data_IF_514913202798
#
_entry.id   IF_514913202798
#
_cell.length_a   1.000
_cell.length_b   1.000
_cell.length_c   1.000
_cell.angle_alpha   90.00
_cell.angle_beta   90.00
_cell.angle_gamma   90.00
#
_symmetry.space_group_name_H-M   'P 1'
#
loop_
_entity.id
_entity.type
_entity.pdbx_description
1 polymer ?
#
# COMPACT_ATOMS: atom_id res chain seq x y z
N UNK A 1 34.03 57.23 -45.20
CA UNK A 1 33.39 57.23 -43.13
C UNK A 1 32.18 56.59 -43.80
N UNK A 2 32.18 55.57 -42.62
CA UNK A 2 30.65 55.27 -42.18
C UNK A 2 30.04 53.94 -42.78
N UNK A 3 29.50 53.56 -42.59
CA UNK A 3 29.73 51.42 -41.41
C UNK A 3 28.57 50.75 -41.85
N UNK A 4 28.89 50.00 -42.11
CA UNK A 4 28.14 48.53 -42.87
C UNK A 4 27.44 47.82 -40.95
N UNK A 5 26.33 48.16 -41.15
CA UNK A 5 25.12 47.41 -40.38
C UNK A 5 24.96 46.24 -40.06
N UNK A 6 25.66 45.33 -39.12
CA UNK A 6 25.37 43.96 -39.15
C UNK A 6 24.39 43.91 -37.90
N UNK A 7 23.77 42.69 -38.36
CA UNK A 7 22.96 42.12 -37.69
C UNK A 7 23.01 41.72 -36.69
N UNK A 8 22.22 41.78 -35.23
CA UNK A 8 22.20 40.68 -34.29
C UNK A 8 21.02 39.90 -33.84
N UNK A 9 21.03 38.58 -34.21
CA UNK A 9 20.34 37.71 -33.79
C UNK A 9 19.40 37.66 -32.55
N UNK A 10 17.87 37.57 -31.94
CA UNK A 10 17.68 37.08 -30.79
C UNK A 10 17.29 36.09 -30.66
N UNK A 11 18.86 35.84 -29.95
CA UNK A 11 18.38 34.40 -29.04
C UNK A 11 17.26 34.30 -28.52
N UNK A 12 16.21 33.63 -29.13
CA UNK A 12 14.76 33.26 -28.29
C UNK A 12 15.47 31.48 -27.12
N UNK A 13 15.98 31.75 -26.28
CA UNK A 13 16.23 30.49 -25.16
C UNK A 13 14.74 30.49 -24.43
N UNK A 14 14.03 30.25 -25.03
CA UNK A 14 12.56 30.00 -24.13
C UNK A 14 12.90 28.57 -23.74
N UNK A 15 13.39 28.39 -22.64
CA UNK A 15 13.39 27.77 -21.23
C UNK A 15 11.94 26.24 -22.12
N UNK A 16 12.31 25.55 -22.18
CA UNK A 16 11.26 24.64 -22.14
C UNK A 16 11.40 24.08 -20.60
N UNK A 17 10.40 24.66 -19.81
CA UNK A 17 9.89 23.97 -18.22
C UNK A 17 8.80 23.08 -18.66
N UNK A 18 9.89 22.05 -18.33
CA UNK A 18 9.67 20.57 -18.24
C UNK A 18 8.65 20.92 -16.99
N UNK A 19 7.40 20.85 -17.14
CA UNK A 19 6.70 20.56 -15.96
C UNK A 19 6.86 18.88 -15.69
N UNK A 20 7.88 18.90 -14.99
CA UNK A 20 7.95 17.59 -14.05
C UNK A 20 6.54 17.66 -12.99
N UNK A 21 5.31 17.03 -13.00
CA UNK A 21 4.46 16.95 -12.61
C UNK A 21 5.58 15.96 -11.22
N UNK A 22 5.58 16.61 -10.42
CA UNK A 22 6.07 16.07 -8.56
C UNK A 22 5.32 15.11 -8.75
N UNK A 23 5.54 13.54 -8.50
CA UNK A 23 4.85 12.73 -7.97
C UNK A 23 5.41 12.58 -6.41
N UNK A 24 4.67 12.80 -5.71
CA UNK A 24 5.02 12.42 -3.77
C UNK A 24 5.17 11.34 -3.77
N UNK A 25 5.68 11.20 -3.06
CA UNK A 25 6.60 9.59 -2.05
C UNK A 25 5.73 8.92 -1.93
N UNK A 26 5.75 7.79 -1.66
CA UNK A 26 4.65 6.33 -1.43
C UNK A 26 4.30 6.88 -0.49
N UNK A 27 3.08 6.58 0.56
CA UNK A 27 2.67 6.72 1.61
C UNK A 27 3.31 5.26 2.46
N UNK A 28 3.80 5.12 3.56
CA UNK A 28 4.20 4.14 4.14
C UNK A 28 2.63 3.43 5.11
N UNK A 29 1.32 4.14 4.57
CA UNK A 29 0.34 3.38 5.37
C UNK A 29 -0.80 4.41 5.13
N UNK A 30 -1.62 4.14 5.98
CA UNK A 30 -3.14 4.95 5.64
C UNK A 30 -3.54 5.53 6.93
N UNK A 31 -3.77 6.85 6.99
CA UNK A 31 -4.02 8.01 8.01
C UNK A 31 -2.92 7.99 9.09
N UNK A 32 -3.10 7.69 10.64
CA UNK A 32 -2.09 7.33 11.19
C UNK A 32 -1.52 5.53 11.60
N UNK A 33 -1.81 4.88 10.48
CA UNK A 33 -1.62 3.40 11.02
C UNK A 33 -0.35 3.25 9.65
N UNK A 34 0.85 3.50 10.24
CA UNK A 34 1.85 2.83 9.18
C UNK A 34 2.43 2.26 9.35
N UNK A 35 3.26 0.91 8.44
CA UNK A 35 4.33 -0.03 8.15
C UNK A 35 5.57 0.26 9.32
N UNK A 36 5.65 -0.84 9.88
CA UNK A 36 6.59 -1.06 10.67
C UNK A 36 6.27 -0.99 12.58
N UNK A 37 4.90 -0.24 12.31
CA UNK A 37 4.08 -0.17 13.60
C UNK A 37 4.07 -1.53 15.24
N UNK A 38 4.31 -1.60 15.43
CA UNK A 38 4.36 -2.26 16.80
C UNK A 38 3.00 -2.78 16.74
N UNK A 39 2.37 -4.16 17.48
CA UNK A 39 1.07 -4.79 17.64
C UNK A 39 0.38 -3.76 18.66
N UNK A 40 1.16 -3.35 19.74
CA UNK A 40 0.37 -2.21 20.81
C UNK A 40 0.15 -0.94 20.66
N UNK A 41 1.07 -0.60 19.43
CA UNK A 41 1.14 1.04 19.21
C UNK A 41 0.27 0.88 17.94
N UNK A 42 -0.80 -0.44 16.80
CA UNK A 42 -0.89 0.06 15.91
C UNK A 42 -2.71 -0.11 16.68
N UNK A 43 -3.08 -1.09 17.97
CA UNK A 43 -4.31 -0.89 18.76
C UNK A 43 -4.73 0.39 19.33
N UNK A 44 -3.53 1.26 19.66
CA UNK A 44 -3.69 2.74 20.12
C UNK A 44 -4.50 3.55 19.64
N UNK A 45 -3.53 3.19 17.85
CA UNK A 45 -3.99 4.36 16.82
C UNK A 45 -5.37 3.76 16.20
N UNK A 46 -6.00 2.62 16.30
CA UNK A 46 -6.92 2.32 15.69
C UNK A 46 -7.95 2.78 16.75
N UNK A 47 -7.45 2.51 18.08
CA UNK A 47 -9.02 2.79 19.18
C UNK A 47 -9.18 4.33 18.84
N UNK A 48 -7.93 5.26 18.57
CA UNK A 48 -8.16 6.61 18.70
C UNK A 48 -8.89 6.86 17.12
N UNK A 49 -8.86 6.65 16.03
CA UNK A 49 -9.60 6.64 15.30
C UNK A 49 -11.08 5.67 15.24
N UNK A 50 -12.32 6.33 14.95
CA UNK A 50 -13.78 5.47 15.23
C UNK A 50 -13.78 5.01 13.60
N UNK A 51 -13.36 5.43 12.70
CA UNK A 51 -13.72 5.08 11.32
C UNK A 51 -13.31 3.57 11.21
N UNK A 52 -12.08 2.92 11.80
CA UNK A 52 -12.08 1.84 11.93
C UNK A 52 -12.74 0.73 12.40
N UNK A 53 -13.52 1.09 13.25
CA UNK A 53 -14.42 0.03 13.87
C UNK A 53 -13.67 -0.91 14.05
N UNK A 54 -12.64 -0.55 15.50
CA UNK A 54 -11.70 -2.03 16.49
C UNK A 54 -12.54 -1.47 17.78
N UNK A 55 -12.65 -2.67 18.41
CA UNK A 55 -13.11 -2.85 19.58
C UNK A 55 -11.75 -3.46 20.57
N UNK A 56 -10.91 -3.74 20.00
CA UNK A 56 -10.01 -4.10 21.16
C UNK A 56 -9.43 -5.71 21.10
N UNK A 57 -8.86 -6.38 22.05
CA UNK A 57 -7.93 -7.71 21.63
C UNK A 57 -8.91 -8.90 20.79
N UNK A 58 -10.56 -9.08 21.01
CA UNK A 58 -11.28 -9.62 20.37
C UNK A 58 -11.15 -9.42 18.89
N UNK A 59 -10.61 -8.28 18.36
CA UNK A 59 -10.48 -8.18 16.92
C UNK A 59 -8.64 -8.86 16.31
N UNK A 60 -8.29 -9.19 17.53
CA UNK A 60 -6.45 -9.78 17.35
C UNK A 60 -6.76 -11.50 17.03
N UNK A 61 -6.31 -12.10 15.99
CA UNK A 61 -6.23 -13.16 15.56
C UNK A 61 -4.34 -13.40 16.02
N UNK A 62 -4.04 -14.64 16.60
CA UNK A 62 -2.56 -15.22 16.50
C UNK A 62 -2.67 -16.68 15.53
N UNK A 63 -1.96 -16.58 14.82
CA UNK A 63 -1.67 -17.58 13.51
C UNK A 63 -0.64 -19.07 14.67
N UNK A 64 -1.22 -19.77 15.11
CA UNK A 64 -0.40 -20.98 15.84
C UNK A 64 0.55 -21.22 14.95
N UNK A 65 1.87 -21.67 15.67
CA UNK A 65 3.00 -22.33 15.21
C UNK A 65 3.43 -20.78 14.11
N UNK A 66 3.21 -19.66 14.26
CA UNK A 66 3.91 -18.65 13.26
C UNK A 66 4.38 -17.22 14.28
N UNK A 67 4.88 -16.81 13.81
CA UNK A 67 5.27 -14.65 14.17
C UNK A 67 4.59 -14.64 14.02
N UNK A 68 3.18 -14.72 13.00
CA UNK A 68 2.07 -14.26 12.66
C UNK A 68 0.99 -13.80 13.35
N UNK A 69 0.69 -12.57 13.71
CA UNK A 69 -0.59 -11.89 14.14
C UNK A 69 -1.64 -11.10 12.98
N UNK A 70 -2.94 -11.21 13.46
CA UNK A 70 -3.43 -10.27 12.04
C UNK A 70 -4.77 -9.35 13.34
N UNK A 71 -5.23 -7.52 13.03
CA UNK A 71 -6.19 -7.44 13.64
C UNK A 71 -6.87 -7.29 12.25
N UNK A 72 -8.55 -7.76 12.73
CA UNK A 72 -9.44 -7.58 11.81
C UNK A 72 -10.56 -6.22 12.62
N UNK A 73 -10.53 -5.27 11.81
CA UNK A 73 -11.44 -4.08 11.89
C UNK A 73 -12.81 -4.47 11.42
N UNK A 74 -13.84 -3.52 12.16
CA UNK A 74 -15.79 -3.49 11.32
C UNK A 74 -15.90 -2.26 11.17
N UNK A 75 -15.79 -1.68 10.47
CA UNK A 75 -15.76 -0.56 10.14
C UNK A 75 -17.37 -0.38 9.77
N UNK A 76 -18.22 -0.97 9.91
CA UNK A 76 -19.53 -1.07 9.60
C UNK A 76 -20.04 -0.80 10.09
N UNK A 77 -19.79 -1.11 11.46
CA UNK A 77 -20.35 -1.43 12.96
C UNK A 77 -20.00 -0.20 13.99
N UNK A 78 -19.04 0.73 13.27
CA UNK A 78 -18.72 1.99 13.82
C UNK A 78 -19.33 3.36 13.65
N UNK A 79 -18.84 4.37 14.24
CA UNK A 79 -19.56 5.47 14.46
C UNK A 79 -19.42 6.61 13.46
N UNK A 80 -18.43 6.32 12.86
CA UNK A 80 -17.71 7.14 11.47
C UNK A 80 -18.25 6.99 10.44
N UNK A 81 -17.65 8.12 9.37
CA UNK A 81 -17.98 8.07 7.80
C UNK A 81 -18.55 6.93 6.79
N UNK A 82 -18.28 5.70 7.39
CA UNK A 82 -18.60 4.40 6.50
C UNK A 82 -17.93 4.48 5.27
N UNK A 83 -16.92 5.09 5.15
CA UNK A 83 -16.21 4.70 3.93
C UNK A 83 -15.35 3.39 3.71
N UNK A 84 -15.12 3.31 5.40
CA UNK A 84 -14.37 2.08 5.31
C UNK A 84 -15.56 0.36 5.63
N UNK A 85 -14.72 -0.62 5.05
CA UNK A 85 -15.55 -1.92 5.55
C UNK A 85 -14.63 -2.26 6.45
N UNK A 86 -14.37 -3.86 6.26
CA UNK A 86 -13.46 -4.47 7.18
C UNK A 86 -12.44 -4.13 6.66
N UNK A 87 -11.56 -4.05 7.39
CA UNK A 87 -9.76 -3.82 7.22
C UNK A 87 -9.13 -4.88 7.89
N UNK A 88 -7.65 -4.83 7.35
CA UNK A 88 -6.70 -6.21 8.10
C UNK A 88 -5.43 -5.64 8.10
N UNK A 89 -5.01 -5.72 9.50
CA UNK A 89 -3.78 -5.48 9.71
C UNK A 89 -2.30 -6.76 10.26
N UNK A 90 -1.56 -6.79 8.98
CA UNK A 90 -0.88 -7.88 9.18
C UNK A 90 0.28 -7.82 9.97
N UNK A 91 0.70 -8.71 10.91
CA UNK A 91 1.83 -8.35 11.39
C UNK A 91 3.14 -9.89 11.71
N UNK A 92 4.18 -9.21 11.38
CA UNK A 92 5.69 -10.60 11.42
C UNK A 92 6.51 -9.86 12.34
N UNK A 93 7.17 -10.49 13.03
CA UNK A 93 7.95 -10.22 14.12
C UNK A 93 7.54 -8.88 14.85
N UNK A 94 6.46 -9.04 15.43
CA UNK A 94 5.72 -7.26 16.21
C UNK A 94 6.12 -6.56 15.31
N UNK A 95 6.10 -6.43 13.87
CA UNK A 95 6.30 -4.99 12.77
C UNK A 95 4.80 -5.52 12.11
N UNK A 96 4.11 -4.19 11.99
CA UNK A 96 3.06 -3.97 11.08
C UNK A 96 4.11 -4.25 9.51
N UNK A 97 3.48 -4.72 8.92
CA UNK A 97 3.96 -5.16 7.21
C UNK A 97 2.87 -5.42 6.25
N UNK A 98 1.65 -5.46 6.42
CA UNK A 98 0.42 -5.48 5.85
C UNK A 98 -0.70 -4.61 5.98
N UNK A 99 -1.28 -3.69 5.00
CA UNK A 99 -2.36 -3.18 5.87
C UNK A 99 -2.93 -3.15 4.53
N UNK A 100 -4.63 -3.64 5.01
CA UNK A 100 -5.28 -3.61 3.26
C UNK A 100 -6.86 -2.82 3.86
N UNK A 101 -7.33 -1.71 3.21
CA UNK A 101 -8.13 -0.98 3.59
C UNK A 101 -9.30 -0.92 2.93
N UNK A 102 -9.91 -2.48 2.75
CA UNK A 102 -11.39 -2.62 2.43
C UNK A 102 -12.07 -0.86 2.13
N UNK A 103 -12.42 -0.45 0.90
CA UNK A 103 -13.68 0.43 1.14
C UNK A 103 -14.98 0.38 0.65
N UNK A 104 -15.53 0.98 1.27
CA UNK A 104 -17.16 1.03 0.73
C UNK A 104 -17.35 0.76 -1.03
N UNK A 105 -17.62 -0.08 -1.83
CA UNK A 105 -18.06 0.71 -3.20
C UNK A 105 -19.26 1.54 -3.53
N UNK A 106 -20.16 1.28 -2.21
CA UNK A 106 -21.65 2.39 -2.63
C UNK A 106 -20.98 3.85 -2.25
N UNK A 107 -20.35 4.03 -1.39
CA UNK A 107 -19.86 5.66 -1.38
C UNK A 107 -18.62 6.19 -2.29
N UNK A 108 -17.73 4.87 -2.75
CA UNK A 108 -16.84 5.87 -3.74
C UNK A 108 -16.94 4.60 -4.60
N UNK A 109 -16.75 4.91 -5.78
CA UNK A 109 -15.84 4.13 -7.14
C UNK A 109 -14.63 4.15 -7.19
N UNK A 110 -13.81 2.74 -7.76
CA UNK A 110 -12.75 2.89 -8.14
C UNK A 110 -12.06 3.60 -8.89
N UNK A 111 -12.54 3.70 -10.09
CA UNK A 111 -11.99 4.91 -11.23
C UNK A 111 -11.66 6.64 -10.25
N UNK A 112 -12.47 6.66 -9.22
CA UNK A 112 -12.64 8.14 -8.47
C UNK A 112 -11.10 7.75 -7.88
N UNK A 113 -11.30 6.87 -6.87
CA UNK A 113 -10.03 6.55 -6.26
C UNK A 113 -8.84 6.06 -7.17
N UNK A 114 -8.16 5.93 -8.11
CA UNK A 114 -7.26 5.62 -9.02
C UNK A 114 -7.24 6.83 -9.59
N UNK A 115 -7.86 7.48 -10.14
CA UNK A 115 -7.89 9.07 -10.40
C UNK A 115 -6.93 9.83 -9.79
N UNK A 116 -7.53 9.84 -7.79
CA UNK A 116 -6.41 10.54 -7.00
C UNK A 116 -5.60 10.09 -6.82
N UNK A 117 -5.22 8.77 -6.88
CA UNK A 117 -3.49 8.16 -6.54
C UNK A 117 -2.88 8.27 -7.66
N UNK A 118 -3.22 8.58 -8.95
CA UNK A 118 -2.26 8.91 -10.24
C UNK A 118 -1.90 10.60 -10.08
N UNK A 119 -2.93 11.33 -9.54
CA UNK A 119 -2.45 12.41 -9.93
C UNK A 119 -1.84 12.91 -8.73
N UNK A 120 -1.97 12.04 -7.53
CA UNK A 120 -0.80 12.12 -6.35
C UNK A 120 0.52 11.49 -6.59
N UNK A 121 0.65 10.49 -6.58
CA UNK A 121 2.08 9.51 -7.12
C UNK A 121 2.26 9.09 -8.06
N UNK A 122 1.84 9.73 -9.77
CA UNK A 122 1.95 9.24 -10.81
C UNK A 122 1.48 8.24 -11.30
N UNK A 123 2.08 7.67 -12.47
CA UNK A 123 1.34 6.54 -13.27
C UNK A 123 1.78 5.29 -12.31
N UNK A 124 0.99 4.25 -12.37
CA UNK A 124 1.08 2.87 -11.32
C UNK A 124 2.44 2.47 -12.21
N UNK A 125 3.55 1.41 -11.26
CA UNK A 125 4.53 0.44 -11.91
C UNK A 125 3.99 -0.41 -12.73
N UNK A 126 2.80 -0.75 -11.90
CA UNK A 126 2.21 -1.43 -12.92
C UNK A 126 0.77 -1.70 -13.09
N UNK A 127 -0.35 -2.48 -13.88
CA UNK A 127 -1.24 -1.71 -14.21
C UNK A 127 -1.94 -3.39 -14.70
N UNK A 128 -3.27 -4.08 -14.24
CA UNK A 128 -3.88 -5.14 -14.95
C UNK A 128 -5.46 -4.70 -14.67
N UNK A 129 -5.88 -5.48 -15.31
CA UNK A 129 -7.69 -5.63 -14.92
C UNK A 129 -7.73 -6.01 -13.48
N UNK A 130 -7.30 -6.59 -12.69
CA UNK A 130 -7.44 -6.88 -11.49
C UNK A 130 -6.61 -5.68 -10.29
N UNK A 131 -6.04 -4.91 -11.06
CA UNK A 131 -4.95 -4.03 -9.90
C UNK A 131 -3.91 -3.25 -10.61
N UNK A 132 -3.92 -2.00 -10.09
CA UNK A 132 -3.03 -0.66 -9.84
C UNK A 132 -2.14 -1.50 -8.72
N UNK A 133 -0.47 -0.61 -9.30
CA UNK A 133 -0.12 -1.12 -8.53
C UNK A 133 1.22 0.10 -8.34
N UNK A 134 1.63 0.82 -7.06
CA UNK A 134 2.89 1.99 -7.33
C UNK A 134 3.72 1.29 -6.51
N UNK A 135 5.21 1.52 -6.52
CA UNK A 135 6.34 0.68 -5.65
C UNK A 135 7.49 1.56 -5.97
N UNK A 136 8.28 2.05 -4.50
CA UNK A 136 9.19 2.75 -4.81
C UNK A 136 10.34 1.78 -4.33
N UNK A 137 10.58 0.26 -4.00
CA UNK A 137 11.24 -0.44 -3.97
C UNK A 137 11.00 -0.82 -2.17
N UNK A 138 10.70 0.49 -1.17
CA UNK A 138 10.39 -0.01 0.22
C UNK A 138 8.46 0.01 0.29
N UNK A 139 7.82 0.20 -0.42
CA UNK A 139 6.71 -0.13 0.16
C UNK A 139 6.21 -0.47 -1.57
N UNK A 140 5.16 -1.18 -1.65
CA UNK A 140 4.61 -1.45 -2.47
C UNK A 140 2.74 -1.32 -2.43
N UNK A 141 2.14 -0.13 -2.48
CA UNK A 141 0.91 0.34 -2.58
C UNK A 141 0.29 -0.13 -4.20
N UNK A 142 -1.11 -1.12 -3.57
CA UNK A 142 -2.41 -1.52 -4.85
C UNK A 142 -3.15 -0.77 -4.37
N UNK A 143 -3.74 -0.55 -5.90
CA UNK A 143 -4.94 -0.56 -5.57
C UNK A 143 -5.92 -1.66 -6.37
N UNK A 144 -6.74 -2.86 -5.66
CA UNK A 144 -7.11 -3.67 -6.14
C UNK A 144 -8.80 -3.58 -6.28
N UNK A 145 -9.02 -4.37 -7.40
CA UNK A 145 -10.68 -5.08 -7.27
C UNK A 145 -10.97 -5.91 -6.05
N UNK A 146 -12.64 -5.49 -6.30
CA UNK A 146 -13.17 -4.54 -6.28
C UNK A 146 -13.01 -2.80 -5.81
N UNK A 147 -12.60 -3.16 -4.77
CA UNK A 147 -12.22 -1.49 -4.15
C UNK A 147 -11.68 -1.58 -2.88
N UNK A 148 -9.75 -2.23 -2.70
CA UNK A 148 -8.76 -2.56 -1.63
C UNK A 148 -8.24 -1.35 -2.35
N UNK A 149 -7.29 -0.79 -1.11
CA UNK A 149 -6.21 0.21 -1.04
C UNK A 149 -5.08 -0.84 -0.11
N UNK A 150 -4.39 -1.38 -0.59
CA UNK A 150 -3.27 -2.05 0.37
C UNK A 150 -2.10 -1.65 0.16
N UNK A 151 -0.88 -2.08 1.21
CA UNK A 151 -0.01 -1.56 1.79
C UNK A 151 0.95 -2.41 2.05
N UNK A 152 2.24 -2.85 1.36
CA UNK A 152 3.06 -3.58 1.67
C UNK A 152 4.78 -2.71 1.92
N UNK A 153 5.09 -3.96 3.33
CA UNK A 153 6.74 -3.16 3.79
C UNK A 153 7.25 -4.29 3.20
N UNK A 154 7.86 -4.11 2.03
CA UNK A 154 8.89 -5.04 0.95
C UNK A 154 9.91 -5.79 1.32
N UNK A 155 10.31 -5.33 2.81
CA UNK A 155 11.35 -5.71 3.25
C UNK A 155 11.06 -6.77 4.30
N UNK A 156 9.94 -6.75 5.47
CA UNK A 156 9.41 -7.45 6.17
C UNK A 156 8.85 -8.43 5.00
N UNK A 157 8.17 -8.03 4.17
CA UNK A 157 7.32 -9.18 3.26
C UNK A 157 8.22 -10.44 2.66
N UNK A 158 9.53 -9.90 2.03
CA UNK A 158 10.49 -10.96 1.90
C UNK A 158 11.05 -11.62 2.98
N UNK A 159 11.45 -11.20 4.14
CA UNK A 159 11.92 -11.59 5.04
C UNK A 159 10.97 -12.68 5.62
N UNK A 160 9.53 -12.38 5.61
CA UNK A 160 8.24 -13.44 5.80
C UNK A 160 7.73 -14.37 5.08
N UNK A 161 8.24 -14.34 3.66
CA UNK A 161 7.88 -15.10 3.04
C UNK A 161 8.95 -16.82 3.31
N UNK A 162 10.69 -15.85 3.26
CA UNK A 162 11.89 -16.67 3.89
C UNK A 162 12.06 -17.66 4.77
N UNK A 163 11.04 -16.63 6.02
CA UNK A 163 11.23 -17.55 7.01
C UNK A 163 9.89 -19.01 6.96
N UNK A 164 8.86 -18.64 6.62
CA UNK A 164 7.75 -19.25 6.09
C UNK A 164 8.20 -20.43 5.21
N UNK A 165 9.06 -20.25 4.30
CA UNK A 165 10.15 -21.15 3.25
C UNK A 165 10.89 -22.40 4.20
N UNK A 166 11.53 -21.17 4.84
CA UNK A 166 12.59 -22.30 6.34
C UNK A 166 11.51 -23.93 7.17
N UNK A 167 10.47 -22.77 7.37
CA UNK A 167 9.43 -23.60 7.98
C UNK A 167 8.50 -25.12 7.72
N UNK A 168 8.66 -24.75 6.27
CA UNK A 168 7.49 -25.77 5.58
C UNK A 168 7.53 -27.08 6.16
N UNK A 169 6.68 -27.53 6.84
CA UNK A 169 6.52 -29.21 6.77
C UNK A 169 7.05 -29.96 5.82
N UNK A 170 7.44 -31.11 6.13
CA UNK A 170 7.93 -32.38 5.37
C UNK A 170 6.71 -32.24 4.38
N UNK A 171 5.40 -32.48 4.87
CA UNK A 171 4.49 -32.50 3.84
C UNK A 171 4.06 -32.09 2.31
N UNK A 172 4.13 -30.46 2.94
CA UNK A 172 4.25 -29.47 2.04
C UNK A 172 5.33 -29.28 1.39
N UNK A 173 6.45 -29.94 1.69
CA UNK A 173 7.84 -29.97 0.68
C UNK A 173 7.54 -31.13 -0.33
N UNK A 174 6.91 -32.45 0.65
CA UNK A 174 6.79 -33.08 -0.42
C UNK A 174 5.70 -32.59 -1.55
N UNK A 175 4.37 -32.14 -1.10
CA UNK A 175 3.80 -31.74 -2.18
C UNK A 175 4.04 -30.30 -3.29
N UNK A 176 5.10 -29.83 -2.92
CA UNK A 176 5.97 -28.28 -4.02
C UNK A 176 6.40 -29.58 -4.85
N UNK A 177 7.50 -30.87 -4.46
CA UNK A 177 7.93 -31.34 -5.32
C UNK A 177 7.03 -32.64 -6.92
N UNK A 178 6.11 -32.84 -5.53
CA UNK A 178 5.63 -33.67 -6.72
C UNK A 178 4.95 -32.48 -7.98
N UNK A 179 4.06 -31.26 -7.76
CA UNK A 179 3.81 -30.36 -8.74
C UNK A 179 5.02 -29.68 -9.54
N UNK A 180 6.02 -29.93 -8.91
CA UNK A 180 7.36 -29.61 -10.13
C UNK A 180 7.50 -30.59 -10.87
N UNK A 181 7.10 -32.01 -10.91
CA UNK A 181 7.56 -32.77 -11.49
C UNK A 181 6.20 -32.91 -12.94
N UNK A 182 5.33 -32.16 -12.59
CA UNK A 182 3.95 -32.00 -13.65
C UNK A 182 4.22 -31.24 -14.94
#
# INVERSE_FOLDING_TARGET
MILFKKKSLSLILFSAFSLFLYAESLPHGYKDIMLGMSLEETKENLVKDPDFGYHGDRDVSLIPHSSKTLIETDAQRGFGSNFLTRCWFQFSFDELYIITININPEKIDYYSIFTKLTKKYGEPTSFSPQAATWTDGAVTMSLEKPLTLKYIDNKIFEQTQNYSNIQASPTEITQEMFLDEL
#
